data_IF_983419777739
#
_entry.id   IF_983419777739
#
_cell.length_a   1.000
_cell.length_b   1.000
_cell.length_c   1.000
_cell.angle_alpha   90.00
_cell.angle_beta   90.00
_cell.angle_gamma   90.00
#
_symmetry.space_group_name_H-M   'P 1'
#
loop_
_entity.id
_entity.type
_entity.pdbx_description
1 polymer ?
#
# COMPACT_ATOMS: atom_id res chain seq x y z
N UNK A 1 -20.34 43.98 18.21
CA UNK A 1 -19.50 43.59 16.87
C UNK A 1 -19.84 41.79 16.94
N UNK A 2 -20.97 41.34 16.15
CA UNK A 2 -21.22 40.11 15.67
C UNK A 2 -19.46 40.01 15.34
N UNK A 3 -19.10 38.28 15.96
CA UNK A 3 -18.59 37.94 15.32
C UNK A 3 -18.89 36.68 13.44
N UNK A 4 -18.14 37.14 13.01
CA UNK A 4 -19.08 36.60 11.19
C UNK A 4 -18.90 35.00 11.48
N UNK A 5 -20.38 34.13 11.13
CA UNK A 5 -20.59 32.83 11.15
C UNK A 5 -19.25 31.92 10.95
N UNK A 6 -18.98 30.62 10.95
CA UNK A 6 -18.03 30.36 10.48
C UNK A 6 -18.24 29.83 8.96
N UNK A 7 -17.63 29.88 8.13
CA UNK A 7 -17.50 29.66 6.57
C UNK A 7 -17.89 28.24 6.81
N UNK A 8 -19.43 27.65 5.95
CA UNK A 8 -20.12 26.18 5.89
C UNK A 8 -18.77 25.61 5.19
N UNK A 9 -18.23 24.75 5.19
CA UNK A 9 -17.33 23.85 4.07
C UNK A 9 -17.30 24.09 2.57
N UNK A 10 -16.85 24.31 1.79
CA UNK A 10 -17.45 24.54 0.48
C UNK A 10 -17.10 22.77 0.48
N UNK A 11 -18.11 21.89 -0.27
CA UNK A 11 -18.10 20.71 -0.06
C UNK A 11 -17.59 20.64 -1.69
N UNK A 12 -16.58 19.12 -1.24
CA UNK A 12 -15.59 19.18 -2.02
C UNK A 12 -16.07 18.62 -3.35
N UNK A 13 -15.61 17.81 -4.31
CA UNK A 13 -15.73 17.72 -5.73
C UNK A 13 -16.58 15.96 -5.63
N UNK A 14 -15.88 15.09 -4.51
CA UNK A 14 -16.71 13.61 -4.01
C UNK A 14 -17.68 13.75 -3.12
N UNK A 15 -18.28 15.15 -2.49
CA UNK A 15 -18.77 14.81 -1.62
C UNK A 15 -20.33 14.05 -1.56
N UNK A 16 -20.44 13.26 -0.72
CA UNK A 16 -21.80 12.80 -1.16
C UNK A 16 -21.73 11.46 -1.98
N UNK A 17 -20.69 11.07 -2.94
CA UNK A 17 -20.67 10.73 -3.44
C UNK A 17 -20.15 9.18 -3.31
N UNK A 18 -20.82 7.94 -4.17
CA UNK A 18 -20.30 6.34 -3.77
C UNK A 18 -19.37 6.14 -4.13
N UNK A 19 -18.23 5.71 -3.96
CA UNK A 19 -17.13 4.74 -4.73
C UNK A 19 -17.39 3.64 -4.37
N UNK A 20 -16.88 2.83 -5.53
CA UNK A 20 -16.86 1.17 -5.39
C UNK A 20 -15.34 0.96 -4.69
N UNK A 21 -15.42 -0.25 -3.77
CA UNK A 21 -13.95 -1.34 -3.66
C UNK A 21 -14.81 -2.09 -3.63
N UNK A 22 -13.63 -2.74 -4.48
CA UNK A 22 -13.37 -4.49 -4.69
C UNK A 22 -12.59 -4.82 -3.87
N UNK A 23 -13.02 -5.35 -2.76
CA UNK A 23 -11.62 -6.17 -1.88
C UNK A 23 -12.50 -7.34 -1.10
N UNK A 24 -11.37 -8.02 -0.56
CA UNK A 24 -12.29 -9.15 0.38
C UNK A 24 -11.83 -9.61 2.12
N UNK A 25 -10.36 -9.10 1.82
CA UNK A 25 -9.97 -8.99 3.05
C UNK A 25 -10.00 -7.77 4.50
N UNK A 26 -10.84 -7.62 3.90
CA UNK A 26 -11.26 -6.42 4.89
C UNK A 26 -10.66 -5.22 5.25
N UNK A 27 -10.27 -4.48 3.84
CA UNK A 27 -9.10 -3.48 3.56
C UNK A 27 -10.34 -1.90 3.72
N UNK A 28 -11.59 -2.28 3.44
CA UNK A 28 -12.27 -1.40 3.73
C UNK A 28 -12.71 -1.06 5.34
N UNK A 29 -11.91 -1.63 6.53
CA UNK A 29 -11.88 -1.34 7.81
C UNK A 29 -11.42 -0.12 7.85
N UNK A 30 -10.10 0.10 7.02
CA UNK A 30 -9.08 1.32 7.20
C UNK A 30 -9.08 1.66 5.85
N UNK A 31 -9.39 1.96 5.41
CA UNK A 31 -9.74 2.74 3.35
C UNK A 31 -10.66 3.86 4.37
N UNK A 32 -11.86 3.38 4.06
CA UNK A 32 -13.46 4.13 4.10
C UNK A 32 -13.38 5.17 5.00
N UNK A 33 -12.97 5.16 6.38
CA UNK A 33 -12.64 5.95 7.53
C UNK A 33 -12.15 7.10 7.09
N UNK A 34 -10.76 6.89 6.05
CA UNK A 34 -10.20 7.90 5.94
C UNK A 34 -10.55 8.60 4.49
N UNK A 35 -11.26 8.39 3.47
CA UNK A 35 -11.16 8.33 2.47
C UNK A 35 -12.66 9.46 2.74
N UNK A 36 -13.67 8.66 3.50
CA UNK A 36 -14.98 9.11 3.94
C UNK A 36 -14.87 10.94 4.65
N UNK A 37 -14.34 10.35 5.66
CA UNK A 37 -13.65 11.74 6.23
C UNK A 37 -13.12 12.66 5.52
N UNK A 38 -12.01 12.02 4.83
CA UNK A 38 -11.06 13.22 4.49
C UNK A 38 -11.83 14.23 3.03
N UNK A 39 -13.19 12.97 1.88
CA UNK A 39 -13.66 13.53 1.01
C UNK A 39 -15.26 13.97 0.77
N UNK A 40 -15.59 13.28 2.19
CA UNK A 40 -17.36 13.80 2.39
C UNK A 40 -17.56 11.91 1.03
N UNK A 41 -16.98 11.49 0.78
CA UNK A 41 -17.82 10.57 0.03
C UNK A 41 -18.05 9.30 0.97
N UNK A 42 -18.44 8.06 0.28
CA UNK A 42 -18.94 6.89 0.42
C UNK A 42 -18.51 5.93 -0.08
N UNK A 43 -17.36 4.95 0.64
CA UNK A 43 -16.79 4.48 0.09
C UNK A 43 -17.52 3.12 0.61
N UNK A 44 -17.69 2.35 -0.74
CA UNK A 44 -18.91 1.05 -0.55
C UNK A 44 -17.87 -0.36 -0.90
N UNK A 45 -18.04 -1.02 0.08
CA UNK A 45 -17.25 -2.47 -0.36
C UNK A 45 -18.40 -3.25 -1.63
N UNK A 46 -17.52 -3.84 -2.64
CA UNK A 46 -17.90 -4.30 -3.54
C UNK A 46 -17.70 -5.66 -3.37
N UNK A 47 -18.71 -6.87 -3.83
CA UNK A 47 -18.46 -7.96 -3.25
C UNK A 47 -19.17 -9.03 -4.61
N UNK A 48 -19.17 -9.97 -5.06
CA UNK A 48 -19.44 -11.50 -6.23
C UNK A 48 -18.20 -11.24 -7.09
N UNK A 49 -17.26 -11.16 -6.43
CA UNK A 49 -16.15 -11.36 -7.48
C UNK A 49 -14.60 -11.97 -6.62
N UNK A 50 -13.96 -13.02 -7.12
CA UNK A 50 -13.25 -13.57 -5.95
C UNK A 50 -11.33 -12.79 -6.38
N UNK A 51 -11.14 -12.22 -5.85
CA UNK A 51 -9.97 -11.40 -6.19
C UNK A 51 -8.88 -12.04 -6.06
N UNK A 52 -8.77 -13.08 -5.35
CA UNK A 52 -7.91 -13.98 -5.35
C UNK A 52 -6.92 -14.87 -6.86
N UNK A 53 -7.97 -14.78 -7.64
CA UNK A 53 -8.52 -14.70 -9.01
C UNK A 53 -7.39 -14.08 -9.65
N UNK A 54 -6.73 -12.62 -9.13
CA UNK A 54 -6.23 -11.68 -9.56
C UNK A 54 -4.82 -11.95 -9.28
N UNK A 55 -4.24 -13.12 -8.79
CA UNK A 55 -2.82 -13.38 -8.26
C UNK A 55 -3.38 -13.40 -6.30
N UNK A 56 -2.09 -14.20 -5.69
CA UNK A 56 -2.25 -14.10 -4.60
C UNK A 56 -1.09 -13.53 -3.92
N UNK A 57 -0.72 -13.37 -2.58
CA UNK A 57 0.53 -13.64 -1.50
C UNK A 57 1.03 -14.90 -1.23
N UNK A 58 0.57 -15.49 -1.35
CA UNK A 58 0.45 -17.44 -1.14
C UNK A 58 1.19 -18.22 -2.10
N UNK A 59 1.42 -16.96 -3.49
CA UNK A 59 1.96 -17.66 -4.57
C UNK A 59 1.04 -18.80 -4.99
N UNK A 60 0.01 -19.30 -4.73
CA UNK A 60 -1.03 -20.20 -5.19
C UNK A 60 -1.05 -20.02 -6.09
N UNK A 61 -1.63 -18.76 -6.99
CA UNK A 61 -1.93 -18.26 -8.17
C UNK A 61 -0.98 -16.75 -8.49
N UNK A 62 -0.28 -16.94 -9.72
CA UNK A 62 0.80 -15.74 -9.99
C UNK A 62 0.23 -14.88 -10.38
N UNK A 63 0.38 -13.48 -10.36
CA UNK A 63 -0.30 -11.77 -10.72
C UNK A 63 0.27 -11.38 -11.63
N UNK A 64 -1.14 -11.36 -12.96
CA UNK A 64 -0.78 -11.34 -13.97
C UNK A 64 -0.58 -9.54 -14.01
N UNK A 65 0.91 -9.43 -14.40
CA UNK A 65 1.15 -7.97 -14.74
C UNK A 65 1.13 -7.43 -13.06
N UNK A 66 1.97 -5.84 -13.18
CA UNK A 66 2.12 -4.58 -12.31
C UNK A 66 1.13 -4.65 -11.42
N UNK A 67 1.77 -4.33 -10.07
CA UNK A 67 0.77 -3.88 -9.06
C UNK A 67 0.34 -3.04 -9.14
N UNK A 68 0.10 -1.63 -10.24
CA UNK A 68 -1.16 -0.59 -10.36
C UNK A 68 -1.64 -1.42 -11.47
N UNK A 69 -1.39 -2.24 -12.35
CA UNK A 69 -1.86 -3.40 -12.99
C UNK A 69 -3.37 -3.79 -12.82
N UNK A 70 -3.04 -4.75 -11.37
CA UNK A 70 -3.84 -5.68 -10.58
C UNK A 70 -4.39 -4.60 -9.94
N UNK A 71 -4.47 -3.44 -9.45
CA UNK A 71 -5.26 -2.23 -8.66
C UNK A 71 -6.32 -1.77 -9.70
N UNK A 72 -5.80 -1.27 -11.01
CA UNK A 72 -6.70 -0.53 -11.81
C UNK A 72 -7.96 -1.76 -12.25
N UNK A 73 -7.45 -2.91 -12.56
CA UNK A 73 -8.42 -4.34 -13.18
C UNK A 73 -9.27 -4.28 -11.90
N UNK A 74 -8.63 -3.97 -10.63
CA UNK A 74 -9.95 -4.37 -9.06
C UNK A 74 -10.82 -2.84 -8.86
N UNK A 75 -10.04 -2.20 -9.76
CA UNK A 75 -10.87 -1.16 -9.36
C UNK A 75 -12.00 -0.93 -10.93
N UNK A 76 -11.80 -1.42 -11.87
CA UNK A 76 -12.98 -1.50 -12.68
C UNK A 76 -13.69 -2.91 -12.60
N UNK A 77 -13.79 -3.85 -12.16
CA UNK A 77 -14.32 -4.83 -11.93
C UNK A 77 -15.56 -4.19 -10.93
N UNK A 78 -15.06 -3.67 -10.08
CA UNK A 78 -15.50 -3.02 -8.62
C UNK A 78 -16.94 -1.60 -9.45
N UNK A 79 -16.44 -1.13 -10.53
CA UNK A 79 -17.30 -0.07 -11.18
C UNK A 79 -18.44 -1.07 -12.23
N UNK A 80 -17.72 -1.67 -12.44
CA UNK A 80 -18.90 -2.88 -13.65
C UNK A 80 -19.79 -3.47 -12.67
N UNK A 81 -19.67 -4.27 -11.54
CA UNK A 81 -20.27 -4.79 -10.55
C UNK A 81 -21.47 -4.07 -9.93
N UNK A 82 -21.62 -2.47 -9.53
CA UNK A 82 -21.83 -1.98 -8.89
C UNK A 82 -22.52 -0.65 -9.49
N UNK A 83 -22.17 -0.54 -10.91
CA UNK A 83 -22.63 -0.05 -11.88
C UNK A 83 -22.04 1.95 -11.29
N UNK A 84 -20.99 1.97 -10.46
CA UNK A 84 -20.66 3.57 -10.23
C UNK A 84 -19.45 3.98 -11.06
N UNK A 85 -19.16 5.03 -11.20
CA UNK A 85 -18.81 5.62 -12.09
C UNK A 85 -17.38 6.29 -11.07
N UNK A 86 -17.17 5.64 -10.23
CA UNK A 86 -16.62 6.27 -9.41
C UNK A 86 -15.32 4.59 -9.10
N UNK A 87 -14.54 4.40 -8.99
CA UNK A 87 -13.84 2.80 -8.36
C UNK A 87 -12.81 3.31 -7.80
N UNK A 88 -12.34 2.38 -6.79
CA UNK A 88 -11.41 2.26 -5.78
C UNK A 88 -10.73 0.68 -5.84
N UNK A 89 -9.33 0.45 -5.21
CA UNK A 89 -9.03 -0.99 -5.65
C UNK A 89 -7.60 -0.44 -4.63
N UNK A 90 -7.49 -1.48 -4.11
CA UNK A 90 -5.32 -1.32 -3.17
C UNK A 90 -5.01 -2.95 -3.76
N UNK A 91 -3.84 -2.75 -4.11
CA UNK A 91 -2.88 -3.81 -3.86
C UNK A 91 -1.68 -3.74 -3.25
N UNK A 92 -0.88 -4.83 -2.51
CA UNK A 92 0.43 -4.87 -1.70
C UNK A 92 1.24 -5.43 -2.38
N UNK A 93 2.61 -5.12 -2.18
CA UNK A 93 4.23 -6.02 -2.62
C UNK A 93 4.89 -5.74 -1.51
N UNK A 94 5.01 -7.11 -1.08
CA UNK A 94 6.26 -7.35 0.32
C UNK A 94 7.88 -7.63 -0.83
N UNK A 95 8.37 -6.84 -0.15
CA UNK A 95 10.13 -7.15 -0.98
C UNK A 95 11.60 -6.64 0.42
N UNK A 96 12.77 -6.62 -0.33
CA UNK A 96 13.38 -5.97 0.34
C UNK A 96 13.87 -4.48 0.55
N UNK A 97 14.01 -3.11 1.61
CA UNK A 97 13.69 -1.91 1.15
C UNK A 97 14.95 -1.61 0.10
N UNK A 98 13.87 -0.45 -0.40
CA UNK A 98 14.58 0.00 -1.42
C UNK A 98 15.85 0.62 -1.46
N UNK A 99 16.69 0.87 -0.24
CA UNK A 99 17.77 1.25 -0.33
C UNK A 99 18.87 0.38 0.20
N UNK A 100 18.61 -0.21 0.85
CA UNK A 100 19.96 -1.48 0.89
C UNK A 100 19.92 -2.95 1.01
N UNK A 101 18.53 -3.02 0.77
CA UNK A 101 18.16 -3.84 0.52
C UNK A 101 18.16 -5.66 1.63
N UNK A 102 18.30 -4.76 2.65
CA UNK A 102 18.55 -5.32 3.85
C UNK A 102 17.27 -6.12 5.07
N UNK A 103 16.47 -4.91 5.04
CA UNK A 103 15.08 -5.37 5.61
C UNK A 103 13.88 -5.77 5.06
N UNK A 104 12.65 -6.24 5.63
CA UNK A 104 11.65 -6.50 4.94
C UNK A 104 10.94 -5.68 4.61
N UNK A 105 10.16 -4.98 3.71
CA UNK A 105 9.65 -3.92 3.51
C UNK A 105 7.73 -4.21 2.51
N UNK A 106 7.49 -3.25 2.77
CA UNK A 106 5.76 -3.71 2.67
C UNK A 106 5.53 -1.96 1.69
N UNK A 107 5.07 -2.04 0.75
CA UNK A 107 4.40 -1.24 -0.51
C UNK A 107 3.10 -1.58 -0.58
N UNK A 108 1.93 -0.41 -0.50
CA UNK A 108 0.52 -0.61 -0.58
C UNK A 108 0.30 0.53 -1.40
N UNK A 109 -0.29 0.67 -2.57
CA UNK A 109 -1.32 1.15 -3.23
C UNK A 109 -2.43 0.95 -3.57
N UNK A 110 -3.18 2.20 -3.57
CA UNK A 110 -4.57 3.04 -3.89
C UNK A 110 -4.51 3.21 -5.17
N UNK A 111 -5.33 2.64 -5.86
CA UNK A 111 -5.56 3.56 -7.26
C UNK A 111 -6.98 3.63 -7.42
N UNK A 112 -7.61 5.14 -7.46
CA UNK A 112 -9.06 5.59 -7.91
C UNK A 112 -8.85 6.35 -9.09
N UNK A 113 -10.03 5.70 -9.35
CA UNK A 113 -10.52 5.81 -11.20
C UNK A 113 -12.15 6.92 -10.59
N UNK A 114 -12.28 7.87 -11.72
CA UNK A 114 -13.21 8.41 -12.34
C UNK A 114 -13.56 8.61 -13.27
N UNK A 115 -14.38 8.35 -14.04
CA UNK A 115 -14.85 8.19 -14.93
C UNK A 115 -15.24 9.34 -15.56
N UNK A 116 -16.42 9.85 -15.07
CA UNK A 116 -17.20 11.49 -15.43
C UNK A 116 -15.88 12.20 -15.65
N UNK A 117 -14.92 12.41 -14.65
CA UNK A 117 -13.56 12.98 -14.88
C UNK A 117 -12.57 12.81 -15.88
N UNK A 118 -12.76 11.49 -16.60
CA UNK A 118 -12.10 10.61 -17.26
C UNK A 118 -10.43 10.83 -16.38
N UNK A 119 -10.26 10.99 -14.54
CA UNK A 119 -8.60 10.76 -14.13
C UNK A 119 -8.60 9.89 -13.27
N UNK A 120 -7.69 9.29 -13.37
CA UNK A 120 -6.60 8.43 -12.27
C UNK A 120 -6.01 9.09 -11.29
N UNK A 121 -5.81 8.66 -9.58
CA UNK A 121 -5.39 9.15 -8.97
C UNK A 121 -4.78 7.87 -8.08
N UNK A 122 -3.51 7.56 -7.89
CA UNK A 122 -2.66 6.96 -6.89
C UNK A 122 -2.07 7.10 -6.00
N UNK A 123 -2.82 6.58 -4.52
CA UNK A 123 -2.19 7.23 -3.12
C UNK A 123 -0.95 5.89 -3.35
N UNK A 124 0.18 5.90 -2.18
CA UNK A 124 0.85 4.95 -1.99
C UNK A 124 1.74 5.27 -0.55
N UNK A 125 1.48 4.31 0.23
CA UNK A 125 2.35 4.25 1.27
C UNK A 125 3.74 3.02 1.43
N UNK A 126 4.52 3.11 1.97
CA UNK A 126 5.75 2.17 2.29
C UNK A 126 6.27 1.81 3.61
N UNK A 127 6.72 0.96 4.08
CA UNK A 127 7.31 0.88 5.79
C UNK A 127 7.88 -0.25 5.52
N UNK A 128 8.79 -0.21 6.87
CA UNK A 128 9.66 -1.71 7.32
C UNK A 128 8.32 -2.79 7.46
N UNK A 129 8.21 -3.63 7.19
CA UNK A 129 7.48 -4.53 8.38
C UNK A 129 8.13 -6.23 8.61
N UNK A 130 7.18 -6.89 9.11
CA UNK A 130 7.32 -7.94 9.53
C UNK A 130 6.60 -9.42 8.16
N UNK A 131 7.93 -9.65 7.61
CA UNK A 131 7.77 -10.53 6.60
C UNK A 131 8.69 -11.46 6.67
N UNK A 132 9.20 -12.99 7.45
CA UNK A 132 9.80 -13.89 7.74
C UNK A 132 8.77 -15.45 7.23
N UNK A 133 10.00 -16.29 7.17
CA UNK A 133 9.77 -17.38 7.28
C UNK A 133 10.81 -18.49 7.97
N UNK A 134 10.72 -19.89 7.78
CA UNK A 134 11.42 -20.93 8.92
C UNK A 134 10.78 -22.16 8.47
N UNK A 135 12.07 -23.11 7.86
CA UNK A 135 11.84 -24.26 7.70
C UNK A 135 12.55 -25.22 8.93
N UNK A 136 11.73 -26.06 9.65
CA UNK A 136 12.22 -26.64 10.55
C UNK A 136 11.47 -28.28 10.69
N UNK A 137 11.83 -28.88 11.89
CA UNK A 137 11.10 -30.10 12.16
C UNK A 137 11.10 -30.18 13.60
N UNK A 138 11.56 -29.24 13.81
CA UNK A 138 11.78 -28.98 15.87
C UNK A 138 10.21 -27.51 16.07
N UNK A 139 9.51 -28.18 16.55
CA UNK A 139 7.80 -27.54 17.47
C UNK A 139 8.48 -26.28 18.23
N UNK A 140 9.97 -26.32 19.20
CA UNK A 140 10.61 -25.28 20.02
C UNK A 140 11.17 -23.99 19.03
N UNK A 141 11.27 -24.31 17.62
CA UNK A 141 11.85 -23.42 16.80
C UNK A 141 10.68 -22.58 16.38
N UNK A 142 9.63 -23.86 15.61
CA UNK A 142 8.63 -22.93 15.15
C UNK A 142 7.87 -22.25 16.05
N UNK A 143 7.97 -22.28 16.97
CA UNK A 143 7.36 -22.22 18.49
C UNK A 143 8.05 -20.36 18.95
N UNK A 144 9.05 -20.57 18.96
CA UNK A 144 10.16 -19.69 18.78
C UNK A 144 10.19 -18.49 17.52
N UNK A 145 10.02 -19.20 16.59
CA UNK A 145 9.68 -18.45 15.12
C UNK A 145 8.30 -17.31 15.30
N UNK A 146 7.53 -18.28 15.47
CA UNK A 146 5.86 -17.82 16.16
C UNK A 146 5.98 -16.28 16.84
N UNK A 147 6.62 -16.31 17.90
CA UNK A 147 6.31 -15.22 18.72
C UNK A 147 7.11 -13.87 18.25
N UNK A 148 8.74 -14.24 17.37
CA UNK A 148 9.58 -13.55 16.72
C UNK A 148 8.45 -13.27 15.21
N UNK A 149 7.52 -13.32 14.68
CA UNK A 149 6.88 -12.97 13.75
C UNK A 149 5.44 -12.26 14.31
N UNK A 150 5.46 -12.32 15.38
CA UNK A 150 4.75 -11.28 16.31
C UNK A 150 2.68 -11.98 16.03
N UNK A 151 3.03 -13.45 16.26
CA UNK A 151 1.98 -14.56 16.12
C UNK A 151 1.56 -14.29 17.89
N UNK A 152 -0.18 -13.92 17.78
CA UNK A 152 -1.33 -14.69 17.37
C UNK A 152 -1.52 -13.41 16.48
N UNK A 153 -1.06 -12.65 16.38
CA UNK A 153 -1.87 -11.07 16.23
C UNK A 153 -1.30 -11.21 14.51
N UNK A 154 -0.22 -11.43 14.07
CA UNK A 154 -0.12 -11.67 12.80
C UNK A 154 -0.26 -12.86 12.22
N UNK A 155 -1.05 -13.39 11.70
CA UNK A 155 -1.60 -14.95 11.64
C UNK A 155 -0.20 -15.58 10.90
N UNK A 156 -0.12 -17.17 11.00
CA UNK A 156 0.88 -17.68 10.29
C UNK A 156 0.33 -18.72 8.92
N UNK A 157 1.20 -19.02 8.63
CA UNK A 157 0.98 -19.83 7.34
C UNK A 157 1.74 -21.23 7.51
N UNK A 158 1.32 -22.45 6.92
CA UNK A 158 2.27 -23.35 7.42
C UNK A 158 1.83 -24.31 6.01
N UNK A 159 2.99 -24.84 5.51
CA UNK A 159 3.44 -26.00 4.10
C UNK A 159 4.08 -27.16 4.76
N UNK A 160 4.09 -28.31 4.34
CA UNK A 160 4.54 -29.09 4.28
C UNK A 160 5.53 -28.73 3.76
N UNK A 161 7.49 -29.46 3.77
CA UNK A 161 8.42 -29.47 2.67
C UNK A 161 9.35 -28.29 2.88
N UNK A 162 8.44 -27.24 2.33
CA UNK A 162 8.99 -26.11 1.44
C UNK A 162 7.76 -25.18 0.98
N UNK A 163 8.25 -23.67 0.92
CA UNK A 163 7.22 -22.76 0.63
C UNK A 163 6.46 -22.88 -1.24
N UNK A 164 6.65 -23.76 -1.30
CA UNK A 164 6.41 -23.99 -3.20
C UNK A 164 5.33 -25.65 -2.77
N UNK A 165 5.29 -26.24 -1.56
CA UNK A 165 4.42 -26.79 -1.64
C UNK A 165 3.09 -26.72 -1.72
N UNK A 166 2.23 -27.08 -2.47
CA UNK A 166 0.90 -26.76 -2.76
C UNK A 166 -0.05 -26.97 -1.00
N UNK A 167 0.15 -28.07 -0.87
CA UNK A 167 -0.67 -28.15 0.42
C UNK A 167 -0.10 -26.97 1.68
N UNK A 168 -1.37 -25.84 1.83
CA UNK A 168 -0.98 -25.20 2.70
C UNK A 168 -2.34 -24.30 3.47
N UNK A 169 -2.07 -24.81 4.91
CA UNK A 169 -3.27 -24.07 5.75
C UNK A 169 -2.50 -22.40 6.45
N UNK A 170 -3.55 -21.30 5.75
CA UNK A 170 -3.45 -20.32 6.14
C UNK A 170 -4.53 -19.51 6.77
N UNK A 171 -4.04 -18.42 7.84
CA UNK A 171 -5.11 -17.91 8.65
C UNK A 171 -4.84 -18.40 10.15
N UNK A 172 -3.89 -19.28 10.16
CA UNK A 172 -2.84 -19.71 11.81
C UNK A 172 -3.52 -18.59 13.04
N UNK A 173 -4.09 -18.59 13.77
CA UNK A 173 -4.33 -17.30 14.45
C UNK A 173 -4.41 -17.75 16.16
N UNK A 174 -3.79 -18.95 16.24
CA UNK A 174 -4.29 -19.23 18.11
C UNK A 174 -3.15 -20.75 17.93
N UNK A 175 -2.33 -20.63 19.12
CA UNK A 175 -1.38 -21.50 18.92
C UNK A 175 -1.14 -23.24 19.08
N UNK A 176 -3.17 -23.26 19.76
CA UNK A 176 -3.28 -24.99 19.66
C UNK A 176 -3.46 -24.90 18.07
N UNK A 177 -4.14 -24.25 17.43
CA UNK A 177 -4.45 -24.40 15.84
C UNK A 177 -2.62 -24.06 14.86
N UNK A 178 -2.02 -23.65 15.40
CA UNK A 178 -0.64 -23.77 15.11
C UNK A 178 0.30 -24.82 14.98
N UNK A 179 0.53 -25.61 16.16
CA UNK A 179 0.38 -26.68 16.98
C UNK A 179 0.76 -27.85 15.79
N UNK A 180 -1.02 -27.87 15.78
CA UNK A 180 -1.98 -28.85 15.20
C UNK A 180 -1.46 -28.98 13.74
N UNK A 181 -1.75 -27.78 13.08
CA UNK A 181 -1.33 -27.28 11.40
C UNK A 181 0.01 -28.34 11.07
N UNK A 182 1.22 -28.01 12.20
CA UNK A 182 3.21 -28.23 12.29
C UNK A 182 2.70 -29.71 12.30
N UNK A 183 2.08 -30.48 13.66
CA UNK A 183 1.88 -31.52 13.48
C UNK A 183 1.67 -32.40 12.14
N UNK A 184 0.72 -31.86 11.72
CA UNK A 184 0.08 -32.54 10.24
C UNK A 184 1.23 -32.31 9.46
N UNK A 185 1.15 -30.95 8.81
CA UNK A 185 2.71 -30.27 8.03
C UNK A 185 3.93 -31.24 7.90
N UNK A 186 4.02 -31.87 9.28
CA UNK A 186 5.29 -32.49 9.65
C UNK A 186 5.21 -34.27 9.60
N UNK A 187 4.03 -34.71 9.36
CA UNK A 187 3.78 -35.91 9.58
C UNK A 187 3.15 -36.19 7.54
N UNK A 188 3.31 -35.11 6.91
CA UNK A 188 3.18 -35.50 5.18
C UNK A 188 4.18 -35.02 4.23
N UNK A 189 5.25 -34.14 4.99
CA UNK A 189 6.21 -33.89 4.55
C UNK A 189 7.10 -35.36 4.19
N UNK A 190 8.07 -35.58 3.19
CA UNK A 190 8.69 -36.76 3.12
C UNK A 190 10.06 -36.40 4.00
N UNK A 191 10.44 -35.31 4.27
CA UNK A 191 11.87 -35.04 4.62
C UNK A 191 11.46 -34.58 6.20
N UNK A 192 10.14 -34.54 6.85
CA UNK A 192 9.48 -34.14 8.20
C UNK A 192 9.87 -32.46 8.19
N UNK A 193 10.45 -32.06 7.21
CA UNK A 193 10.64 -30.55 7.34
C UNK A 193 9.28 -29.89 7.39
N UNK A 194 9.13 -28.33 7.84
CA UNK A 194 8.16 -27.86 7.87
C UNK A 194 8.13 -26.09 7.76
N UNK A 195 7.40 -25.87 6.40
CA UNK A 195 7.95 -24.46 6.05
C UNK A 195 6.64 -23.19 6.92
N UNK A 196 6.91 -22.65 7.61
CA UNK A 196 6.11 -21.44 8.72
C UNK A 196 6.44 -20.07 7.88
N UNK A 197 5.52 -19.18 7.82
CA UNK A 197 5.78 -17.97 7.11
C UNK A 197 5.07 -17.05 7.62
N UNK A 198 5.08 -15.67 7.98
CA UNK A 198 3.33 -14.75 7.88
C UNK A 198 2.27 -14.84 6.83
N UNK A 199 0.91 -14.76 7.31
CA UNK A 199 0.23 -14.28 6.29
C UNK A 199 0.11 -13.29 5.77
N UNK A 200 0.43 -13.37 4.98
CA UNK A 200 0.64 -11.59 4.48
C UNK A 200 -0.63 -11.07 3.47
N UNK A 201 -2.11 -11.66 4.28
CA UNK A 201 -3.54 -10.62 3.82
C UNK A 201 -3.67 -9.91 4.57
N UNK A 202 -4.21 -9.01 4.41
CA UNK A 202 -4.78 -7.87 4.98
C UNK A 202 -5.17 -8.12 6.00
N UNK A 203 -5.91 -8.97 6.24
CA UNK A 203 -6.93 -8.92 7.94
C UNK A 203 -6.38 -9.84 8.31
N UNK A 204 -5.15 -10.21 7.65
CA UNK A 204 -4.05 -11.55 8.69
C UNK A 204 -2.83 -10.83 9.33
N UNK A 205 -2.67 -9.75 9.27
CA UNK A 205 -1.15 -8.93 9.08
C UNK A 205 -1.47 -7.44 9.23
N UNK A 206 -1.99 -6.99 10.72
CA UNK A 206 -2.82 -5.80 11.28
C UNK A 206 -1.07 -4.53 10.42
N UNK A 207 -0.20 -5.08 10.90
CA UNK A 207 0.88 -3.92 10.39
C UNK A 207 0.90 -3.18 8.78
N UNK A 208 0.44 -4.56 7.85
CA UNK A 208 -0.08 -4.02 6.43
C UNK A 208 -1.25 -3.09 6.47
N UNK A 209 -2.22 -3.64 7.70
CA UNK A 209 -3.43 -2.69 7.40
C UNK A 209 -3.29 -0.83 7.97
N UNK A 210 -2.43 -0.59 8.62
CA UNK A 210 -1.47 0.33 9.30
C UNK A 210 -1.06 0.63 7.60
N UNK A 211 -0.25 0.15 7.22
CA UNK A 211 0.47 1.04 5.67
C UNK A 211 -0.60 0.89 4.63
N UNK A 212 -1.89 -0.06 4.67
CA UNK A 212 -2.87 0.37 3.42
C UNK A 212 -3.49 1.75 4.28
N UNK A 213 -4.07 2.27 5.45
CA UNK A 213 -4.63 3.11 5.59
C UNK A 213 -3.45 4.34 5.56
N UNK A 214 -2.33 4.54 5.48
CA UNK A 214 -1.60 5.50 5.17
C UNK A 214 -1.22 6.07 3.55
N UNK A 215 -1.61 4.80 2.75
CA UNK A 215 -2.09 4.79 1.49
C UNK A 215 -3.49 5.82 1.02
N UNK A 216 -4.19 4.93 1.82
CA UNK A 216 -5.54 5.88 1.84
C UNK A 216 -5.64 7.30 2.37
N UNK A 217 -4.68 7.79 3.07
CA UNK A 217 -4.51 9.29 3.97
C UNK A 217 -3.44 9.78 2.51
N UNK A 218 -2.66 9.06 1.63
CA UNK A 218 -1.48 9.77 0.60
C UNK A 218 -2.59 10.32 -0.30
N UNK A 219 -3.66 9.28 -0.76
CA UNK A 219 -4.79 9.25 -1.90
C UNK A 219 -5.49 10.73 -1.54
N UNK A 220 -6.14 10.66 -0.07
CA UNK A 220 -7.06 11.30 0.25
C UNK A 220 -6.45 13.29 0.01
N UNK A 221 -5.37 13.14 0.06
CA UNK A 221 -4.48 14.10 0.22
C UNK A 221 -4.51 15.19 -1.35
N UNK A 222 -3.79 13.69 -2.02
CA UNK A 222 -3.82 13.89 -3.60
C UNK A 222 -5.39 14.39 -4.23
N UNK A 223 -6.11 14.04 -4.18
CA UNK A 223 -7.71 14.12 -4.49
C UNK A 223 -8.10 15.43 -3.77
N UNK A 224 -7.73 15.99 -2.36
CA UNK A 224 -8.11 17.12 -2.20
C UNK A 224 -7.10 17.96 -2.76
N UNK A 225 -5.96 17.79 -3.50
CA UNK A 225 -5.58 19.05 -3.92
C UNK A 225 -6.17 19.52 -5.54
N UNK A 226 -7.14 20.90 -5.20
CA UNK A 226 -7.88 20.79 -6.91
C UNK A 226 -6.33 21.75 -7.71
N UNK A 227 -6.27 21.23 -9.09
CA UNK A 227 -5.87 21.80 -10.16
C UNK A 227 -5.68 23.42 -10.14
N UNK A 228 -5.02 24.54 -9.69
CA UNK A 228 -5.25 25.85 -9.83
C UNK A 228 -5.85 26.93 -10.80
N UNK A 229 -5.69 26.04 -12.21
CA UNK A 229 -6.23 26.78 -13.26
C UNK A 229 -7.28 25.70 -14.04
N UNK A 230 -7.85 24.83 -13.22
CA UNK A 230 -9.01 24.19 -14.07
C UNK A 230 -9.75 23.45 -13.11
N UNK A 231 -9.57 23.30 -11.76
CA UNK A 231 -10.28 22.56 -10.69
C UNK A 231 -9.76 21.43 -10.06
N UNK A 232 -9.29 20.67 -11.52
CA UNK A 232 -9.68 19.02 -11.21
C UNK A 232 -8.40 18.52 -10.55
N UNK A 233 -9.25 17.71 -9.57
CA UNK A 233 -8.55 16.62 -8.60
C UNK A 233 -7.27 16.49 -8.89
N UNK A 234 -6.29 15.90 -8.16
CA UNK A 234 -4.94 15.13 -7.84
C UNK A 234 -3.77 15.90 -8.54
N UNK A 235 -3.73 17.38 -8.23
CA UNK A 235 -3.20 18.45 -8.79
C UNK A 235 -1.63 17.65 -7.88
N UNK A 236 -0.72 17.11 -7.95
CA UNK A 236 0.41 16.42 -6.84
C UNK A 236 1.95 16.82 -8.08
N UNK A 237 2.95 15.81 -6.85
CA UNK A 237 3.57 15.45 -7.86
C UNK A 237 4.10 14.86 -9.01
N UNK A 238 4.89 15.54 -10.18
CA UNK A 238 4.39 14.35 -11.21
C UNK A 238 6.57 14.32 -11.58
N UNK A 239 6.97 15.40 -11.31
CA UNK A 239 8.52 15.20 -11.92
C UNK A 239 9.27 15.65 -10.20
N UNK A 240 10.25 15.08 -10.10
CA UNK A 240 11.51 16.12 -9.40
C UNK A 240 12.81 16.30 -9.74
N UNK A 241 12.82 17.75 -9.32
CA UNK A 241 14.24 18.46 -10.09
C UNK A 241 15.21 18.35 -8.58
N UNK A 242 16.44 17.49 -9.15
CA UNK A 242 17.48 17.58 -8.84
C UNK A 242 18.47 18.66 -8.42
N UNK A 243 19.67 18.82 -8.09
CA UNK A 243 20.71 20.21 -8.30
C UNK A 243 20.29 20.54 -7.42
N UNK A 244 20.13 20.13 -5.57
CA UNK A 244 20.27 21.04 -4.90
C UNK A 244 21.98 20.93 -4.52
N UNK A 245 22.06 22.59 -4.36
CA UNK A 245 23.61 22.80 -4.09
C UNK A 245 24.30 22.27 -2.75
N UNK A 246 25.41 21.87 -2.73
CA UNK A 246 25.94 21.37 -1.81
C UNK A 246 26.57 22.83 -0.93
N UNK A 247 26.87 21.87 0.41
CA UNK A 247 26.93 23.50 1.67
C UNK A 247 28.23 23.83 1.71
N UNK A 248 29.15 22.84 1.03
CA UNK A 248 30.83 23.42 1.04
C UNK A 248 31.52 23.84 -0.22
N UNK A 249 31.00 23.23 -1.49
CA UNK A 249 31.48 24.03 -2.53
C UNK A 249 30.31 24.60 -3.90
N UNK A 250 28.71 24.62 -3.18
CA UNK A 250 27.98 25.08 -4.19
C UNK A 250 27.70 24.13 -5.40
N UNK A 251 28.47 23.23 -5.98
CA UNK A 251 28.06 22.53 -6.92
C UNK A 251 26.21 21.70 -7.12
N UNK A 252 25.95 21.56 -7.83
CA UNK A 252 24.67 20.80 -7.80
C UNK A 252 25.11 19.46 -7.21
N UNK A 253 23.87 18.92 -6.27
CA UNK A 253 23.87 17.10 -5.98
C UNK A 253 22.94 16.40 -6.86
N UNK A 254 22.93 15.23 -6.62
CA UNK A 254 21.80 14.66 -6.73
C UNK A 254 20.49 14.73 -5.66
N UNK A 255 20.84 15.66 -4.87
CA UNK A 255 19.95 15.80 -4.12
C UNK A 255 18.05 16.69 -4.78
N UNK A 256 17.39 16.29 -4.60
CA UNK A 256 16.06 16.91 -5.10
C UNK A 256 16.31 18.58 -4.17
N UNK A 257 15.87 19.59 -5.29
CA UNK A 257 16.18 20.78 -5.01
C UNK A 257 14.64 21.49 -5.31
N UNK A 258 13.88 20.75 -6.03
CA UNK A 258 12.45 21.45 -6.26
C UNK A 258 11.21 19.95 -6.53
N UNK A 259 9.83 20.31 -6.58
CA UNK A 259 9.23 19.16 -6.82
C UNK A 259 8.28 20.47 -8.44
N UNK A 260 7.46 19.31 -9.40
CA UNK A 260 7.08 19.92 -10.40
C UNK A 260 5.65 19.59 -10.03
N UNK A 261 4.42 19.77 -9.42
CA UNK A 261 3.26 19.79 -9.40
C UNK A 261 2.67 19.80 -10.55
N UNK A 262 1.75 18.89 -11.12
CA UNK A 262 1.24 18.73 -12.68
C UNK A 262 -0.50 18.16 -12.56
N UNK A 263 -1.37 18.71 -13.42
CA UNK A 263 -2.70 18.63 -13.35
C UNK A 263 -2.55 17.17 -14.38
N UNK A 264 -3.38 16.50 -13.98
CA UNK A 264 -4.06 15.24 -14.69
C UNK A 264 -4.81 15.28 -16.23
N UNK A 265 -5.43 17.11 -16.71
CA UNK A 265 -6.62 17.75 -17.54
C UNK A 265 -5.66 18.31 -18.00
N UNK A 266 -4.98 19.36 -17.61
CA UNK A 266 -4.66 20.50 -18.14
C UNK A 266 -3.44 20.48 -18.54
N UNK A 267 -2.52 21.01 -18.94
CA UNK A 267 -0.89 21.48 -19.17
C UNK A 267 -0.52 22.46 -18.19
N UNK A 268 -1.36 22.63 -16.73
CA UNK A 268 -1.16 23.34 -16.38
C UNK A 268 0.48 23.05 -14.64
N UNK A 269 1.35 23.51 -14.88
CA UNK A 269 2.16 22.98 -13.73
C UNK A 269 2.59 23.85 -12.85
N UNK A 270 3.37 23.50 -11.94
CA UNK A 270 4.65 24.69 -10.96
C UNK A 270 5.51 23.96 -10.61
N UNK A 271 6.21 24.69 -10.16
CA UNK A 271 7.78 24.40 -9.87
C UNK A 271 7.50 24.69 -8.22
N UNK A 272 7.87 23.91 -7.17
CA UNK A 272 7.76 24.30 -5.59
C UNK A 272 9.14 23.90 -5.11
N UNK A 273 9.60 24.43 -4.98
CA UNK A 273 11.30 24.61 -4.43
C UNK A 273 10.51 23.72 -2.84
N UNK A 274 11.88 22.90 -2.39
CA UNK A 274 11.39 22.18 -1.21
C UNK A 274 12.10 22.89 0.22
N UNK A 275 10.79 23.86 1.04
CA UNK A 275 11.05 24.14 2.11
C UNK A 275 11.90 23.91 3.41
N UNK A 276 12.42 24.62 4.13
CA UNK A 276 13.68 24.39 4.84
C UNK A 276 14.92 23.45 4.51
N UNK A 277 15.35 23.35 3.16
CA UNK A 277 15.90 22.52 2.36
C UNK A 277 16.93 23.22 1.60
N UNK A 278 17.94 24.03 1.95
CA UNK A 278 18.63 25.02 1.38
C UNK A 278 19.70 24.54 0.42
N UNK A 279 20.85 23.67 1.45
CA UNK A 279 21.58 22.94 0.61
C UNK A 279 21.54 21.27 0.88
N UNK A 280 22.42 20.70 -0.09
CA UNK A 280 22.84 19.46 0.13
C UNK A 280 24.07 19.14 1.51
N UNK A 281 24.24 17.74 2.04
CA UNK A 281 25.02 17.32 2.74
C UNK A 281 26.47 17.02 1.87
N UNK A 282 27.54 17.35 1.89
CA UNK A 282 28.46 17.73 1.83
C UNK A 282 28.81 15.81 1.35
N UNK A 283 28.82 15.35 2.43
CA UNK A 283 28.92 12.94 2.05
C UNK A 283 28.07 13.34 0.81
N UNK A 284 26.93 13.56 0.36
CA UNK A 284 26.76 13.48 -0.91
C UNK A 284 26.66 14.19 -1.91
N UNK A 285 28.38 14.88 -2.18
CA UNK A 285 28.41 15.37 -3.37
C UNK A 285 29.59 14.61 -3.80
N UNK A 286 29.39 14.40 -5.08
CA UNK A 286 29.88 13.55 -6.24
C UNK A 286 31.70 14.50 -6.15
N UNK A 287 31.47 15.97 -5.73
CA UNK A 287 33.11 16.54 -5.83
C UNK A 287 33.94 17.11 -4.02
N UNK A 288 33.21 16.35 -3.33
CA UNK A 288 33.59 16.90 -2.27
C UNK A 288 33.41 15.53 -1.70
N UNK A 289 32.80 14.89 -2.02
CA UNK A 289 32.54 13.12 -1.43
C UNK A 289 32.78 12.56 -2.39
N UNK A 290 34.01 12.08 -3.83
CA UNK A 290 34.11 11.23 -5.16
C UNK A 290 33.65 9.72 -4.57
#
# INVERSE_FOLDING_TARGET
MTRPAPAEPVAGPYSGRRVALLTQHGKERVIAPVLDAALGCRVERVGGFDTDTLGTFARDILRAGTQIEAARRKARIGMELSGLPLGLASEGAFGPDPMAGLFPWNVELLVFIDDERGIEVTGMAQQATRFAHLLTDDWEQAAQFARQAGFPEHHLVVRPQGQDDPRIEKGLAGWTALEAAFNRARGEAENGQVFLENDLRAHAHPSRMDVIRLAAADLAAKLNSPCPACGTPGFWVVERVAGLPCADCGAPTREIRADIHGCLKCAHRETRERAGVEHADPGRCDYCNP
#
